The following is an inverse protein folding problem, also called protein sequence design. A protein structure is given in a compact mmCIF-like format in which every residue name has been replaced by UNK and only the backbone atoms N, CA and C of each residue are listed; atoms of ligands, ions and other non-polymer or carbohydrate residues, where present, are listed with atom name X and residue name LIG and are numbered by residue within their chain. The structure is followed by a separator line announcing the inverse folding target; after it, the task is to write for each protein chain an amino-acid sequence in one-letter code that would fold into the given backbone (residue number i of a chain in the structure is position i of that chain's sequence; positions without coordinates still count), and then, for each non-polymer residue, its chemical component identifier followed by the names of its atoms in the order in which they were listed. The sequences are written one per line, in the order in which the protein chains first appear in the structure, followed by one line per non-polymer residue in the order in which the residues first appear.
data_IF_424601537929
#
_entry.id   IF_424601537929
#
_cell.length_a   1.000
_cell.length_b   1.000
_cell.length_c   1.000
_cell.angle_alpha   90.00
_cell.angle_beta   90.00
_cell.angle_gamma   90.00
#
_symmetry.space_group_name_H-M   'P 1'
#
loop_
_entity.id
_entity.type
_entity.pdbx_description
1 polymer ?
#
# COMPACT_ATOMS: atom_id res chain seq x y z
N UNK A 1 -41.82 4.57 21.38
CA UNK A 1 -41.05 5.60 20.90
C UNK A 1 -39.35 4.83 20.89
N UNK A 2 -38.98 4.64 19.88
CA UNK A 2 -37.31 4.18 19.57
C UNK A 2 -37.05 5.18 19.10
N UNK A 3 -35.48 5.16 20.09
CA UNK A 3 -34.85 6.29 20.51
C UNK A 3 -33.72 6.22 19.30
N UNK A 4 -33.84 7.27 18.61
CA UNK A 4 -32.95 7.50 17.22
C UNK A 4 -31.80 8.25 17.59
N UNK A 5 -30.61 6.50 17.11
CA UNK A 5 -29.27 7.42 17.84
C UNK A 5 -28.84 7.83 16.23
N UNK A 6 -28.17 9.22 16.48
CA UNK A 6 -27.74 10.10 15.47
C UNK A 6 -25.88 9.79 15.68
N UNK A 7 -25.71 8.52 15.61
CA UNK A 7 -24.06 8.31 15.67
C UNK A 7 -23.66 8.42 14.02
N UNK A 8 -24.29 7.76 13.13
CA UNK A 8 -23.88 6.61 11.73
C UNK A 8 -23.77 7.94 10.20
N UNK A 9 -24.38 8.95 10.09
CA UNK A 9 -24.58 9.02 8.77
C UNK A 9 -23.47 10.08 8.73
N UNK A 10 -22.41 10.98 9.31
CA UNK A 10 -21.14 11.40 8.91
C UNK A 10 -20.52 10.04 7.97
N UNK A 11 -20.29 8.98 8.25
CA UNK A 11 -19.59 7.92 8.00
C UNK A 11 -20.10 7.40 6.53
N UNK A 12 -21.62 7.11 6.60
CA UNK A 12 -22.12 6.73 5.56
C UNK A 12 -22.16 7.78 4.02
N UNK A 13 -22.18 9.52 4.60
CA UNK A 13 -21.73 9.81 3.66
C UNK A 13 -20.75 10.31 3.12
N UNK A 14 -19.15 10.02 3.61
CA UNK A 14 -18.12 9.45 3.39
C UNK A 14 -17.87 8.51 2.40
N UNK A 15 -18.29 7.30 2.36
CA UNK A 15 -18.12 6.31 1.47
C UNK A 15 -19.25 6.53 0.29
N UNK A 16 -20.30 7.45 0.76
CA UNK A 16 -21.08 7.53 -0.91
C UNK A 16 -20.45 8.11 -1.35
N UNK A 17 -19.39 9.73 -0.75
CA UNK A 17 -19.29 10.39 -1.88
C UNK A 17 -17.27 9.83 -2.40
N UNK A 18 -16.56 9.04 -1.72
CA UNK A 18 -15.93 8.73 -2.24
C UNK A 18 -16.37 7.47 -3.76
N UNK A 19 -17.34 6.84 -3.48
CA UNK A 19 -17.96 6.17 -4.68
C UNK A 19 -18.23 6.70 -5.76
N UNK A 20 -19.03 8.07 -5.43
CA UNK A 20 -19.20 9.20 -6.15
C UNK A 20 -17.90 9.34 -7.12
N UNK A 21 -16.75 10.06 -6.58
CA UNK A 21 -15.60 10.48 -7.11
C UNK A 21 -14.87 9.29 -7.79
N UNK A 22 -14.63 7.69 -7.36
CA UNK A 22 -13.81 6.56 -8.32
C UNK A 22 -14.88 6.38 -9.26
N UNK A 23 -16.06 6.34 -9.03
CA UNK A 23 -17.22 6.20 -10.50
C UNK A 23 -17.02 7.09 -11.19
N UNK A 24 -16.65 8.74 -11.05
CA UNK A 24 -16.86 9.31 -11.80
C UNK A 24 -15.20 9.70 -12.67
N UNK A 25 -14.74 9.32 -11.60
CA UNK A 25 -12.80 8.98 -12.43
C UNK A 25 -13.06 8.06 -13.54
N UNK A 26 -13.22 6.90 -12.76
CA UNK A 26 -13.71 5.55 -14.17
C UNK A 26 -14.27 5.94 -15.40
N UNK A 27 -15.27 6.51 -15.14
CA UNK A 27 -16.06 7.45 -16.35
C UNK A 27 -15.27 7.98 -17.22
N UNK A 28 -14.43 9.41 -16.68
CA UNK A 28 -13.89 9.77 -17.00
C UNK A 28 -12.62 9.33 -17.84
N UNK A 29 -11.81 8.51 -17.39
CA UNK A 29 -10.91 7.87 -17.73
C UNK A 29 -11.19 6.69 -19.05
N UNK A 30 -12.28 6.50 -19.28
CA UNK A 30 -12.97 5.75 -20.49
C UNK A 30 -13.62 6.65 -21.29
N UNK A 31 -14.02 7.89 -21.38
CA UNK A 31 -14.17 8.82 -22.07
C UNK A 31 -13.17 9.38 -22.16
N UNK A 32 -12.22 9.65 -22.22
CA UNK A 32 -10.90 10.69 -22.30
C UNK A 32 -9.67 9.41 -22.94
N UNK A 33 -9.98 8.18 -22.92
CA UNK A 33 -8.89 7.62 -23.29
C UNK A 33 -7.67 7.36 -22.44
N UNK A 34 -7.44 8.32 -20.98
CA UNK A 34 -6.08 8.32 -20.50
C UNK A 34 -6.36 7.78 -19.32
N UNK A 35 -4.96 6.86 -18.81
CA UNK A 35 -4.65 6.81 -17.42
C UNK A 35 -5.05 7.75 -16.43
N UNK A 36 -5.54 7.29 -15.27
CA UNK A 36 -6.14 8.20 -14.39
C UNK A 36 -5.23 7.79 -13.08
N UNK A 37 -4.36 8.40 -12.24
CA UNK A 37 -3.46 7.85 -11.08
C UNK A 37 -4.33 8.60 -10.07
N UNK A 38 -4.70 8.38 -8.84
CA UNK A 38 -5.24 8.53 -7.83
C UNK A 38 -4.42 7.91 -6.27
N UNK A 39 -4.42 8.90 -5.90
CA UNK A 39 -3.38 8.29 -4.22
C UNK A 39 -4.30 8.37 -3.07
N UNK A 40 -4.73 7.34 -2.55
CA UNK A 40 -5.58 7.51 -1.74
C UNK A 40 -4.41 7.05 0.09
N UNK A 41 -4.91 7.49 0.86
CA UNK A 41 -4.33 7.60 2.24
C UNK A 41 -5.22 6.20 2.90
N UNK A 42 -4.06 5.10 3.35
CA UNK A 42 -4.48 4.05 3.93
C UNK A 42 -5.20 4.25 5.36
N UNK A 43 -6.33 4.10 5.93
CA UNK A 43 -6.59 3.93 7.42
C UNK A 43 -5.30 3.54 8.24
N UNK A 44 -5.49 4.27 9.29
CA UNK A 44 -4.49 3.96 10.52
C UNK A 44 -4.50 2.85 10.98
N UNK A 45 -5.50 1.71 11.18
CA UNK A 45 -5.52 0.54 11.58
C UNK A 45 -4.54 -0.45 11.17
N UNK A 46 -4.05 -0.18 10.06
CA UNK A 46 -2.74 -0.81 9.19
C UNK A 46 -0.97 -0.53 10.46
N UNK A 47 -1.27 0.37 11.11
CA UNK A 47 -0.48 0.60 12.26
C UNK A 47 -0.46 -0.55 13.54
N UNK A 48 -1.57 -1.22 13.67
CA UNK A 48 -2.05 -1.77 14.70
C UNK A 48 -2.03 -3.10 14.63
N UNK A 49 -1.69 -3.71 13.21
CA UNK A 49 -1.43 -4.96 13.18
C UNK A 49 0.21 -5.37 13.34
N UNK A 50 0.28 -6.73 13.73
CA UNK A 50 1.82 -7.43 13.84
C UNK A 50 2.19 -7.00 11.88
N UNK A 51 2.04 -7.73 11.34
CA UNK A 51 2.19 -7.10 9.69
C UNK A 51 1.73 -5.79 9.44
N UNK A 52 2.85 -4.89 9.30
CA UNK A 52 2.47 -3.71 8.81
C UNK A 52 2.34 -3.68 6.94
N UNK A 53 2.14 -4.51 6.06
CA UNK A 53 2.29 -4.36 4.79
C UNK A 53 0.48 -4.19 4.78
N UNK A 54 0.57 -3.40 3.75
CA UNK A 54 -0.69 -2.71 3.43
C UNK A 54 -1.56 -4.18 2.60
N UNK A 55 -2.67 -3.88 3.04
CA UNK A 55 -3.53 -4.83 1.94
C UNK A 55 -5.08 -4.02 1.22
N UNK A 56 -6.03 -4.73 0.33
CA UNK A 56 -6.97 -3.94 0.03
C UNK A 56 -7.85 -3.77 1.20
N UNK A 57 -8.27 -4.22 2.21
CA UNK A 57 -9.14 -4.37 3.35
C UNK A 57 -8.79 -2.70 4.06
N UNK A 58 -7.83 -1.92 3.92
CA UNK A 58 -6.98 -1.12 4.21
C UNK A 58 -7.38 0.43 3.83
N UNK A 59 -8.35 0.00 2.57
CA UNK A 59 -8.97 0.62 2.04
C UNK A 59 -10.67 0.89 2.20
N UNK A 60 -10.69 0.22 3.63
CA UNK A 60 -12.39 0.16 4.22
C UNK A 60 -13.70 1.05 4.08
N UNK A 61 -12.48 2.40 4.19
CA UNK A 61 -13.78 3.33 4.27
C UNK A 61 -14.00 3.85 2.46
N UNK A 62 -13.10 3.13 1.56
CA UNK A 62 -13.55 2.89 0.35
C UNK A 62 -13.66 2.02 -0.57
N UNK A 63 -14.98 0.96 -0.34
CA UNK A 63 -14.98 -0.63 -0.74
C UNK A 63 -15.46 -0.18 -2.29
N UNK A 64 -15.53 1.20 -2.82
CA UNK A 64 -15.83 1.14 -4.32
C UNK A 64 -14.91 1.92 -5.02
N UNK A 65 -13.13 1.93 -4.00
CA UNK A 65 -12.28 2.61 -5.07
C UNK A 65 -11.84 0.76 -5.39
N UNK A 66 -11.53 -0.07 -4.28
CA UNK A 66 -11.36 -1.06 -4.41
C UNK A 66 -12.52 -1.99 -5.83
N UNK A 67 -13.66 -1.51 -5.39
CA UNK A 67 -14.60 -2.27 -7.15
C UNK A 67 -14.24 -1.44 -8.54
N UNK A 68 -13.98 -0.10 -8.33
CA UNK A 68 -13.83 0.62 -9.63
C UNK A 68 -12.49 0.88 -10.16
N UNK A 69 -11.49 0.51 -9.27
CA UNK A 69 -10.22 0.77 -9.61
C UNK A 69 -9.41 -0.64 -10.72
N UNK A 70 -9.15 -0.14 -11.71
CA UNK A 70 -8.58 -1.41 -12.76
C UNK A 70 -7.08 -2.09 -11.97
N UNK A 71 -6.33 -1.05 -11.35
CA UNK A 71 -5.14 -1.82 -10.56
C UNK A 71 -4.83 -0.69 -9.01
N UNK A 72 -4.56 -1.47 -8.37
CA UNK A 72 -4.46 -0.73 -7.07
C UNK A 72 -3.32 -1.46 -6.11
N UNK A 73 -2.08 -0.57 -5.87
CA UNK A 73 -0.69 -0.64 -6.15
C UNK A 73 -0.46 0.19 -4.53
N UNK A 74 0.14 -0.45 -3.77
CA UNK A 74 0.47 0.01 -2.51
C UNK A 74 2.33 0.24 -2.13
N UNK A 75 2.05 1.22 -1.64
CA UNK A 75 4.16 1.47 -1.21
C UNK A 75 4.26 1.12 0.15
N UNK A 76 5.14 -0.02 0.05
CA UNK A 76 5.48 -0.38 2.00
C UNK A 76 7.34 0.22 1.78
N UNK A 77 7.56 0.25 2.72
CA UNK A 77 9.27 0.25 3.10
C UNK A 77 9.57 -0.03 4.45
N UNK A 78 10.21 -1.50 4.29
CA UNK A 78 10.47 -2.13 5.36
C UNK A 78 11.12 -1.57 6.73
N UNK A 79 12.04 -1.17 6.12
CA UNK A 79 12.93 0.04 6.87
C UNK A 79 12.60 0.96 7.92
N UNK A 80 11.32 1.81 7.12
CA UNK A 80 10.85 2.32 7.86
C UNK A 80 10.04 2.08 9.29
N UNK A 81 9.59 0.85 9.19
CA UNK A 81 8.91 -0.39 10.20
C UNK A 81 10.07 -0.84 11.22
N UNK A 82 10.87 -0.98 10.74
CA UNK A 82 11.84 -1.50 11.07
C UNK A 82 12.57 -0.85 12.23
N UNK A 83 13.15 0.24 11.63
CA UNK A 83 13.63 1.71 12.27
C UNK A 83 13.06 1.86 13.63
N UNK A 84 11.85 1.78 13.66
CA UNK A 84 10.86 2.19 15.07
C UNK A 84 10.96 0.97 15.82
N UNK A 85 11.56 -0.17 15.75
CA UNK A 85 11.18 -1.70 16.61
C UNK A 85 12.99 -2.01 17.34
N UNK A 86 13.73 -0.53 16.95
CA UNK A 86 15.16 -0.70 17.23
C UNK A 86 15.24 -1.61 19.09
N UNK A 87 15.84 -2.33 18.89
CA UNK A 87 16.08 -3.29 20.10
C UNK A 87 17.29 -2.46 20.92
N UNK A 88 17.38 -2.57 22.23
CA UNK A 88 18.24 -2.45 22.94
C UNK A 88 20.12 -2.58 22.48
N UNK A 89 20.63 -1.55 22.07
CA UNK A 89 22.12 -1.71 21.99
C UNK A 89 22.68 -2.54 22.84
N UNK A 90 23.60 -3.50 22.20
CA UNK A 90 24.56 -4.37 22.81
C UNK A 90 23.62 -5.50 22.85
N UNK A 91 22.64 -6.12 22.68
CA UNK A 91 21.93 -7.27 22.24
C UNK A 91 22.09 -8.64 21.23
N UNK A 92 21.92 -9.39 21.50
CA UNK A 92 22.03 -10.41 19.87
C UNK A 92 21.00 -9.92 18.70
N UNK A 93 20.12 -9.62 19.27
CA UNK A 93 18.89 -9.18 18.27
C UNK A 93 19.37 -7.70 17.86
N UNK A 94 19.93 -6.94 18.99
CA UNK A 94 20.20 -5.73 18.14
C UNK A 94 21.41 -5.77 16.96
N UNK A 95 22.33 -6.97 17.01
CA UNK A 95 22.96 -6.93 16.12
C UNK A 95 22.11 -7.94 14.50
N UNK A 96 21.12 -8.57 14.58
CA UNK A 96 20.44 -9.14 13.96
C UNK A 96 19.52 -8.00 13.11
N UNK A 97 19.37 -7.38 14.32
CA UNK A 97 17.92 -5.63 13.55
C UNK A 97 19.39 -4.85 13.16
N UNK A 98 20.70 -4.89 12.61
CA UNK A 98 21.36 -3.94 12.20
C UNK A 98 21.79 -4.04 10.93
N UNK A 99 21.64 -5.55 10.81
CA UNK A 99 22.24 -6.09 9.23
C UNK A 99 20.83 -6.43 8.68
N UNK A 100 19.70 -6.75 8.92
CA UNK A 100 18.11 -6.23 8.49
C UNK A 100 18.30 -4.63 7.92
N UNK A 101 18.61 -4.20 8.70
CA UNK A 101 17.78 -2.16 8.91
C UNK A 101 18.84 -2.06 7.67
N UNK A 102 20.57 -2.27 7.11
CA UNK A 102 21.54 -2.22 6.57
C UNK A 102 21.04 -2.92 4.92
N UNK A 103 20.55 -3.92 4.98
CA UNK A 103 19.83 -4.55 3.67
C UNK A 103 19.10 -4.09 3.19
N UNK A 104 17.69 -3.49 4.17
CA UNK A 104 16.46 -2.82 3.80
C UNK A 104 16.05 -1.00 3.54
N UNK A 105 17.44 -0.55 4.02
CA UNK A 105 17.28 0.99 4.18
C UNK A 105 17.27 1.22 2.74
N UNK A 106 17.93 0.94 1.64
CA UNK A 106 17.72 1.22 0.16
C UNK A 106 16.60 0.00 -0.52
N UNK A 107 15.66 -0.38 0.09
CA UNK A 107 14.86 -1.02 -0.39
C UNK A 107 13.44 0.13 -0.49
N UNK A 108 12.10 -0.55 -1.15
CA UNK A 108 10.99 -0.34 -1.13
C UNK A 108 10.34 -1.30 -2.02
N UNK A 109 9.03 -1.42 -1.59
CA UNK A 109 8.33 -2.73 -2.41
C UNK A 109 7.02 -1.94 -2.87
N UNK A 110 6.54 -2.03 -4.30
CA UNK A 110 5.49 -2.01 -4.77
C UNK A 110 4.25 -2.99 -4.76
N UNK A 111 3.58 -2.95 -3.93
CA UNK A 111 2.51 -4.44 -3.57
C UNK A 111 1.26 -3.93 -4.63
N UNK A 112 1.18 -5.02 -5.78
CA UNK A 112 0.21 -5.11 -6.57
C UNK A 112 -0.99 -6.01 -5.92
N UNK A 113 -2.05 -5.02 -5.33
CA UNK A 113 -3.16 -5.82 -4.28
C UNK A 113 -3.80 -6.33 -5.22
N UNK A 114 -4.41 -5.71 -6.77
CA UNK A 114 -5.15 -5.86 -7.59
C UNK A 114 -4.90 -5.55 -8.85
N UNK A 115 -5.13 -6.57 -9.97
CA UNK A 115 -4.80 -5.94 -11.22
C UNK A 115 -5.73 -6.88 -11.95
N UNK A 116 -6.85 -6.27 -12.65
CA UNK A 116 -8.23 -6.72 -13.10
C UNK A 116 -8.06 -7.45 -14.38
N UNK A 117 -6.52 -7.43 -15.38
CA UNK A 117 -6.24 -7.86 -16.14
C UNK A 117 -4.69 -8.80 -16.37
N UNK A 118 -4.35 -9.10 -14.96
CA UNK A 118 -3.26 -9.22 -14.91
C UNK A 118 -2.64 -9.81 -13.49
N UNK A 119 -1.75 -10.44 -13.16
CA UNK A 119 -0.89 -10.83 -12.23
C UNK A 119 -1.01 -10.27 -10.92
N UNK A 120 -1.27 -10.05 -9.77
CA UNK A 120 -0.64 -9.54 -8.83
C UNK A 120 0.53 -9.79 -7.98
N UNK A 121 1.24 -9.02 -7.12
CA UNK A 121 2.67 -9.43 -6.84
C UNK A 121 3.49 -8.89 -6.10
N UNK A 122 4.50 -8.45 -5.59
CA UNK A 122 5.55 -7.62 -4.78
C UNK A 122 6.30 -7.18 -6.18
N UNK A 123 7.09 -5.96 -6.51
CA UNK A 123 7.76 -5.41 -6.85
C UNK A 123 9.16 -4.81 -6.31
N UNK A 124 9.89 -5.07 -5.95
CA UNK A 124 11.08 -4.34 -5.36
C UNK A 124 11.88 -3.32 -5.94
N UNK A 125 11.98 -2.07 -5.42
CA UNK A 125 12.91 -1.02 -6.09
C UNK A 125 13.80 -0.49 -5.01
N UNK A 126 14.93 0.24 -5.63
CA UNK A 126 15.63 0.84 -4.97
C UNK A 126 14.83 2.34 -4.27
N UNK A 127 15.36 2.47 -3.13
CA UNK A 127 14.55 3.96 -2.68
C UNK A 127 15.79 5.03 -2.01
N UNK A 128 15.77 5.51 -2.39
CA UNK A 128 16.84 6.89 -1.60
C UNK A 128 15.98 7.88 -0.82
N UNK A 129 16.24 7.81 0.50
CA UNK A 129 15.38 8.44 1.71
C UNK A 129 16.00 9.90 1.52
N UNK A 130 17.11 10.29 0.80
CA UNK A 130 17.55 11.58 0.87
C UNK A 130 16.46 12.57 -0.19
N UNK A 131 16.31 11.97 -1.17
CA UNK A 131 15.26 12.69 -2.63
C UNK A 131 13.81 12.20 -2.71
N UNK A 132 13.72 10.79 -1.78
CA UNK A 132 12.33 10.42 -1.83
C UNK A 132 12.24 9.97 -3.08
N UNK A 133 13.01 9.05 -3.50
CA UNK A 133 12.92 8.99 -4.84
C UNK A 133 13.18 7.60 -4.97
N UNK A 134 12.34 6.81 -5.89
CA UNK A 134 11.99 5.10 -5.90
C UNK A 134 13.18 4.74 -7.76
N UNK A 135 13.65 3.88 -7.91
CA UNK A 135 14.47 3.27 -8.78
C UNK A 135 14.15 2.18 -8.91
N UNK A 136 14.93 1.89 -10.23
CA UNK A 136 14.78 0.29 -10.68
C UNK A 136 16.27 -0.39 -9.42
N UNK A 137 15.48 -1.37 -8.74
CA UNK A 137 16.16 -2.05 -7.86
C UNK A 137 17.33 -2.78 -8.86
N UNK A 138 18.66 -2.41 -9.25
CA UNK A 138 19.68 -2.94 -10.53
C UNK A 138 19.24 -4.85 -9.87
N UNK A 139 19.12 -5.79 -10.29
CA UNK A 139 19.34 -6.88 -10.56
C UNK A 139 20.39 -7.26 -10.83
N UNK A 140 20.91 -7.80 -10.24
CA UNK A 140 22.28 -8.50 -10.41
C UNK A 140 21.47 -9.98 -11.41
N UNK A 141 22.02 -10.63 -12.24
CA UNK A 141 22.13 -11.46 -12.93
C UNK A 141 21.40 -12.87 -12.08
N UNK A 142 19.88 -13.29 -12.51
CA UNK A 142 19.68 -14.36 -11.36
C UNK A 142 18.14 -14.38 -11.33
N UNK A 143 17.41 -14.87 -12.65
CA UNK A 143 15.60 -15.33 -12.23
C UNK A 143 14.54 -14.45 -11.90
N UNK A 144 14.01 -14.66 -13.28
CA UNK A 144 12.41 -14.64 -13.31
C UNK A 144 12.61 -15.88 -12.79
N UNK A 145 12.05 -15.79 -11.28
CA UNK A 145 10.61 -16.57 -10.70
C UNK A 145 9.40 -16.72 -11.23
N UNK A 146 9.69 -17.46 -11.67
CA UNK A 146 8.00 -17.99 -12.74
C UNK A 146 7.51 -19.06 -11.57
N UNK A 147 7.25 -18.35 -10.42
CA UNK A 147 6.62 -20.01 -9.54
C UNK A 147 5.04 -18.84 -8.67
N UNK A 148 4.40 -19.15 -9.84
CA UNK A 148 3.43 -18.62 -9.27
C UNK A 148 1.61 -19.58 -10.48
N UNK A 149 1.89 -20.50 -10.61
CA UNK A 149 0.68 -21.24 -11.30
C UNK A 149 -0.48 -21.48 -10.39
#
# INVERSE_FOLDING_TARGET
LQLITTGDNSQKNRVQEVSEITGGLKALAKELSVPIIALSQLSRQVEQREDKRPQLSDLRESGSIEQDADCVMFVYRESYYLGRAEPKEGTEEHLTWQQDMDRLEHQAEVVIGKQRHGPIGIVKLSFDANTTKFGNLAHGQGGYNSDYE
#
